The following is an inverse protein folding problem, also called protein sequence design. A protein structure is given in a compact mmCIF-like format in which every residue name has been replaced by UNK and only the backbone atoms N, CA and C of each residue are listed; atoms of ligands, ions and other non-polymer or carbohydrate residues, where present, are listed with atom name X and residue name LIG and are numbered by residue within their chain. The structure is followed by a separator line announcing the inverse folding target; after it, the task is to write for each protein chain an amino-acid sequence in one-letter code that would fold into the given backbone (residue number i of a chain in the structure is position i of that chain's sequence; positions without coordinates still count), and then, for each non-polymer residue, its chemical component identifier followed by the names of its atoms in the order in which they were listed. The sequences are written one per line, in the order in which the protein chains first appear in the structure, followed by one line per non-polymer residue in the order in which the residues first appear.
data_IF_911184384801
#
_entry.id   IF_911184384801
#
_cell.length_a   1.000
_cell.length_b   1.000
_cell.length_c   1.000
_cell.angle_alpha   90.00
_cell.angle_beta   90.00
_cell.angle_gamma   90.00
#
_symmetry.space_group_name_H-M   'P 1'
#
loop_
_entity.id
_entity.type
_entity.pdbx_description
1 polymer ?
#
# COMPACT_ATOMS: atom_id res chain seq x y z
N UNK A 1 -6.87 -38.83 -18.75
CA UNK A 1 -7.39 -37.80 -17.14
C UNK A 1 -7.24 -36.75 -17.72
N UNK A 2 -8.97 -36.55 -17.19
CA UNK A 2 -9.56 -35.05 -17.89
C UNK A 2 -8.75 -33.83 -16.97
N UNK A 3 -8.69 -33.04 -17.15
CA UNK A 3 -8.02 -31.86 -16.41
C UNK A 3 -9.48 -31.53 -15.61
N UNK A 4 -8.99 -31.71 -14.29
CA UNK A 4 -10.39 -30.93 -13.34
C UNK A 4 -10.50 -29.62 -13.79
N UNK A 5 -11.05 -28.92 -14.17
CA UNK A 5 -11.14 -27.08 -14.61
C UNK A 5 -12.23 -26.97 -13.54
N UNK A 6 -11.59 -26.69 -12.31
CA UNK A 6 -12.16 -25.78 -11.65
C UNK A 6 -13.01 -25.00 -11.79
N UNK A 7 -14.12 -24.45 -11.41
CA UNK A 7 -15.09 -23.41 -11.92
C UNK A 7 -14.43 -22.02 -12.14
N UNK A 8 -14.84 -21.32 -13.29
CA UNK A 8 -13.72 -20.07 -14.22
C UNK A 8 -14.34 -19.41 -12.75
N UNK A 9 -14.86 -18.99 -12.43
CA UNK A 9 -15.71 -17.70 -10.79
C UNK A 9 -14.84 -18.52 -10.11
N UNK A 10 -14.50 -19.35 -9.41
CA UNK A 10 -13.83 -20.08 -8.39
C UNK A 10 -12.18 -19.25 -8.47
N UNK A 11 -11.66 -19.45 -9.70
CA UNK A 11 -10.19 -18.72 -10.15
C UNK A 11 -10.36 -17.48 -9.90
N UNK A 12 -11.27 -16.83 -10.68
CA UNK A 12 -11.09 -15.88 -10.79
C UNK A 12 -11.73 -14.46 -9.36
N UNK A 13 -12.71 -14.96 -8.57
CA UNK A 13 -12.85 -14.66 -7.25
C UNK A 13 -10.99 -15.06 -6.21
N UNK A 14 -10.71 -15.87 -6.55
CA UNK A 14 -9.09 -16.16 -6.04
C UNK A 14 -8.43 -15.38 -6.02
N UNK A 15 -8.35 -14.50 -7.89
CA UNK A 15 -7.03 -14.03 -8.52
C UNK A 15 -7.85 -12.82 -8.01
N UNK A 16 -8.83 -11.99 -7.65
CA UNK A 16 -9.18 -10.73 -7.46
C UNK A 16 -9.01 -10.06 -6.02
N UNK A 17 -9.30 -11.74 -5.02
CA UNK A 17 -8.22 -11.42 -3.80
C UNK A 17 -7.32 -11.30 -3.94
N UNK A 18 -6.15 -12.05 -4.06
CA UNK A 18 -5.41 -11.97 -4.31
C UNK A 18 -4.26 -10.74 -4.86
N UNK A 19 -4.85 -10.35 -5.86
CA UNK A 19 -4.52 -8.69 -6.63
C UNK A 19 -4.94 -7.41 -4.90
N UNK A 20 -6.36 -7.83 -4.33
CA UNK A 20 -6.28 -7.20 -3.33
C UNK A 20 -5.33 -6.85 -2.20
N UNK A 21 -4.51 -7.92 -2.31
CA UNK A 21 -3.23 -8.45 -0.90
C UNK A 21 -3.35 -9.18 -0.25
N UNK A 22 -4.43 -10.06 -0.34
CA UNK A 22 -4.96 -11.51 0.38
C UNK A 22 -3.94 -12.34 0.43
N UNK A 23 -3.20 -12.95 1.58
CA UNK A 23 -2.13 -13.96 1.53
C UNK A 23 -2.89 -15.38 1.37
N UNK A 24 -2.07 -16.18 0.48
CA UNK A 24 -2.82 -17.70 -0.44
C UNK A 24 -3.40 -18.58 0.99
N UNK A 25 -3.09 -18.33 1.69
CA UNK A 25 -3.64 -19.10 2.76
C UNK A 25 -4.91 -18.66 3.43
N UNK A 26 -4.88 -17.44 3.91
CA UNK A 26 -6.40 -16.63 3.98
C UNK A 26 -7.73 -17.14 2.46
N UNK A 27 -6.90 -16.71 1.17
CA UNK A 27 -7.73 -17.12 0.48
C UNK A 27 -8.26 -18.20 0.09
N UNK A 28 -7.10 -19.38 0.42
CA UNK A 28 -7.52 -21.11 -0.04
C UNK A 28 -8.80 -21.53 1.57
N UNK A 29 -8.51 -21.37 2.76
CA UNK A 29 -9.96 -21.08 4.11
C UNK A 29 -11.17 -20.62 3.00
N UNK A 30 -11.09 -19.46 2.91
CA UNK A 30 -12.10 -18.63 2.36
C UNK A 30 -12.86 -19.30 1.07
N UNK A 31 -12.14 -19.86 0.61
CA UNK A 31 -12.52 -20.93 -0.89
C UNK A 31 -12.74 -22.33 -0.82
N UNK A 32 -12.16 -22.91 0.65
CA UNK A 32 -12.13 -24.35 0.67
C UNK A 32 -10.95 -24.57 -0.69
N UNK A 33 -10.61 -24.14 -0.75
CA UNK A 33 -9.27 -24.94 -1.95
C UNK A 33 -7.62 -25.30 -1.70
N UNK A 34 -7.58 -25.96 -2.22
CA UNK A 34 -5.77 -26.29 -1.57
C UNK A 34 -5.16 -25.19 -2.24
N UNK A 35 -4.42 -24.62 -1.21
CA UNK A 35 -3.15 -23.58 -1.25
C UNK A 35 -2.06 -24.04 -2.82
N UNK A 36 -2.01 -24.71 -2.87
CA UNK A 36 -1.06 -25.01 -3.95
C UNK A 36 -2.07 -24.55 -5.38
N UNK A 37 -3.29 -25.02 -5.53
CA UNK A 37 -4.10 -24.40 -6.57
C UNK A 37 -4.03 -22.86 -6.94
N UNK A 38 -4.01 -22.05 -5.71
CA UNK A 38 -4.07 -20.57 -5.76
C UNK A 38 -2.93 -19.79 -5.90
N UNK A 39 -1.50 -20.98 -5.49
CA UNK A 39 0.02 -20.81 -5.66
C UNK A 39 0.16 -20.93 -6.96
N UNK A 40 -0.62 -21.84 -8.15
CA UNK A 40 -0.06 -22.37 -9.27
C UNK A 40 -0.99 -20.88 -10.47
N UNK A 41 -2.16 -20.54 -9.26
CA UNK A 41 -3.09 -19.74 -10.30
C UNK A 41 -2.59 -17.98 -10.29
N UNK A 42 -1.75 -17.80 -9.39
CA UNK A 42 -1.02 -16.60 -8.80
C UNK A 42 0.27 -16.56 -9.96
N UNK A 43 0.95 -17.88 -10.14
CA UNK A 43 1.67 -17.89 -10.85
C UNK A 43 1.28 -17.83 -12.48
N UNK A 44 0.62 -18.05 -12.45
CA UNK A 44 0.34 -18.49 -14.21
C UNK A 44 -0.59 -16.75 -14.33
N UNK A 45 -1.36 -16.01 -13.62
CA UNK A 45 -2.26 -15.29 -14.03
C UNK A 45 -1.90 -13.44 -13.17
N UNK A 46 -1.05 -13.77 -12.09
CA UNK A 46 -0.43 -12.50 -11.44
C UNK A 46 1.02 -12.45 -11.68
N UNK A 47 1.85 -12.70 -12.39
CA UNK A 47 3.03 -12.83 -12.32
C UNK A 47 3.70 -11.55 -11.77
N UNK A 48 3.26 -10.55 -11.69
CA UNK A 48 3.38 -9.24 -11.34
C UNK A 48 3.40 -8.99 -9.49
N UNK A 49 2.80 -9.54 -9.14
CA UNK A 49 2.64 -10.17 -7.97
C UNK A 49 3.65 -11.17 -6.85
N UNK A 50 4.59 -12.05 -8.26
CA UNK A 50 5.27 -13.13 -7.73
C UNK A 50 6.91 -12.33 -7.62
N UNK A 51 6.44 -11.38 -8.80
CA UNK A 51 8.37 -10.68 -8.57
C UNK A 51 8.55 -9.80 -7.60
N UNK A 52 7.39 -9.14 -6.57
CA UNK A 52 7.68 -8.49 -5.58
C UNK A 52 6.23 -8.60 -4.47
N UNK A 53 6.03 -10.07 -4.22
CA UNK A 53 4.94 -10.34 -3.13
C UNK A 53 5.92 -9.64 -2.07
N UNK A 54 5.18 -8.67 -1.36
CA UNK A 54 5.67 -7.95 0.22
C UNK A 54 6.30 -8.95 0.91
N UNK A 55 7.82 -8.66 0.54
CA UNK A 55 8.44 -9.05 1.52
C UNK A 55 8.72 -8.77 2.74
N UNK A 56 8.63 -9.73 3.83
CA UNK A 56 8.30 -9.71 5.00
C UNK A 56 9.61 -9.05 5.24
N UNK A 57 8.82 -7.50 5.60
CA UNK A 57 9.89 -6.22 5.87
C UNK A 57 10.78 -6.91 7.31
N UNK A 58 11.77 -7.22 6.98
CA UNK A 58 12.84 -7.56 8.41
C UNK A 58 12.83 -6.52 9.62
N UNK A 59 12.32 -7.13 10.61
CA UNK A 59 11.81 -6.44 11.80
C UNK A 59 13.16 -5.17 12.03
N UNK A 60 13.84 -5.18 11.64
CA UNK A 60 15.06 -3.87 11.26
C UNK A 60 14.56 -2.63 10.13
N UNK A 61 14.02 -3.47 9.19
CA UNK A 61 13.42 -2.53 7.59
C UNK A 61 12.39 -1.80 8.11
N UNK A 62 11.41 -2.62 9.08
CA UNK A 62 10.21 -1.82 9.70
C UNK A 62 10.89 -0.65 10.59
N UNK A 63 11.66 -0.82 11.58
CA UNK A 63 12.67 0.08 12.73
C UNK A 63 13.04 1.76 11.78
N UNK A 64 13.80 0.39 10.92
CA UNK A 64 14.31 2.07 10.01
C UNK A 64 13.64 2.81 9.02
N UNK A 65 12.42 2.29 8.77
CA UNK A 65 11.23 3.13 8.62
C UNK A 65 10.48 3.64 8.97
N UNK A 66 10.20 3.25 10.11
CA UNK A 66 9.77 4.43 11.63
C UNK A 66 10.59 5.13 11.85
N UNK A 67 11.74 4.98 11.98
CA UNK A 67 12.17 5.98 12.71
C UNK A 67 12.50 7.29 11.79
N UNK A 68 12.69 6.90 10.32
CA UNK A 68 12.59 8.39 9.26
C UNK A 68 11.41 8.39 9.03
N UNK A 69 10.29 8.14 9.17
CA UNK A 69 8.90 8.37 9.50
C UNK A 69 9.01 9.65 10.43
N UNK A 70 9.37 9.31 11.90
CA UNK A 70 9.47 10.00 12.88
C UNK A 70 10.67 11.73 13.03
N UNK A 71 11.50 11.29 12.04
CA UNK A 71 12.26 12.30 11.81
C UNK A 71 11.59 13.36 10.76
N UNK A 72 11.33 12.96 10.03
CA UNK A 72 10.74 13.24 8.79
C UNK A 72 9.35 14.24 9.23
N UNK A 73 8.30 13.92 10.07
CA UNK A 73 6.97 14.31 11.00
C UNK A 73 7.41 15.53 11.62
N UNK A 74 8.73 15.22 12.47
CA UNK A 74 9.68 16.80 13.25
C UNK A 74 10.05 17.71 12.59
N UNK A 75 10.75 17.40 11.21
CA UNK A 75 10.79 18.14 10.49
C UNK A 75 10.02 19.50 9.57
N UNK A 76 8.91 18.65 9.23
CA UNK A 76 7.72 18.89 9.06
C UNK A 76 7.01 19.94 9.88
N UNK A 77 7.14 19.35 11.79
CA UNK A 77 6.27 19.85 12.58
C UNK A 77 7.20 21.13 12.95
N UNK A 78 8.91 21.59 12.88
CA UNK A 78 9.64 22.73 12.71
C UNK A 78 9.40 23.49 11.45
N UNK A 79 9.28 23.16 10.33
CA UNK A 79 9.15 23.84 9.44
C UNK A 79 7.44 24.75 9.64
N UNK A 80 6.49 24.09 9.88
CA UNK A 80 5.46 24.56 10.15
C UNK A 80 5.07 25.62 11.06
N UNK A 81 6.02 25.23 11.85
CA UNK A 81 6.01 26.22 13.60
C UNK A 81 6.92 27.69 12.89
N UNK A 82 7.36 27.33 11.96
CA UNK A 82 8.37 28.80 11.77
C UNK A 82 7.47 29.55 10.64
N UNK A 83 6.76 28.62 9.40
CA UNK A 83 5.80 29.30 8.89
C UNK A 83 4.53 30.02 9.47
N UNK A 84 4.03 29.24 10.86
CA UNK A 84 3.31 30.18 11.49
C UNK A 84 3.72 31.61 12.22
N UNK A 85 5.10 31.30 12.97
CA UNK A 85 5.53 32.02 13.33
C UNK A 85 6.01 33.37 12.47
N UNK A 86 6.27 33.18 11.41
CA UNK A 86 6.29 34.43 10.08
C UNK A 86 5.30 34.94 9.62
N UNK A 87 4.39 34.16 9.43
CA UNK A 87 2.70 34.75 9.23
C UNK A 87 2.28 35.82 10.35
N UNK A 88 2.71 35.48 11.96
CA UNK A 88 1.89 36.25 12.51
C UNK A 88 2.87 37.44 12.47
N UNK A 89 3.97 37.86 12.15
CA UNK A 89 5.47 38.77 11.92
C UNK A 89 5.12 39.70 10.42
N UNK A 90 4.63 39.19 9.36
CA UNK A 90 4.07 39.42 8.21
C UNK A 90 2.74 40.15 8.08
N UNK A 91 2.73 41.34 8.05
CA UNK A 91 1.16 41.80 8.04
C UNK A 91 0.75 40.98 6.92
N UNK A 92 -0.49 40.66 6.49
CA UNK A 92 -1.15 40.72 4.79
C UNK A 92 -1.23 41.73 4.37
N UNK A 93 -0.49 41.38 3.25
CA UNK A 93 0.12 42.62 2.22
C UNK A 93 -1.45 43.29 2.20
N UNK A 94 -1.26 44.69 2.81
CA UNK A 94 -2.77 44.96 2.10
C UNK A 94 -2.82 45.50 1.22
N UNK A 95 -4.09 44.46 0.19
CA UNK A 95 -4.31 44.40 -1.09
C UNK A 95 -4.74 45.99 -1.05
N UNK A 96 -3.90 47.52 -1.27
CA UNK A 96 -4.11 48.27 -1.22
C UNK A 96 -5.41 48.54 -2.51
N UNK A 97 -6.41 48.56 -1.81
CA UNK A 97 -7.64 49.13 -3.17
C UNK A 97 -6.93 50.29 -3.87
N UNK A 98 -7.54 49.87 -5.42
CA UNK A 98 -8.19 50.82 -6.13
C UNK A 98 -6.81 52.00 -6.63
N UNK A 99 -6.45 51.34 -7.87
CA UNK A 99 -6.68 52.75 -8.70
C UNK A 99 -7.21 52.43 -9.99
N UNK A 100 -7.81 53.73 -9.96
CA UNK A 100 -8.82 54.03 -10.82
C UNK A 100 -9.72 53.59 -12.21
#
# INVERSE_FOLDING_TARGET
MRPMRYPPELRRKALDLLADGEPVKKVAVALGLNDQTIYQWRRRHLPHLSKGGPKPSTGMDLRAARRRITELESELAALRRATELLRDVVPPKDDSKQYT
#
